data_IF_156299993315
#
_entry.id   IF_156299993315
#
_cell.length_a   1.000
_cell.length_b   1.000
_cell.length_c   1.000
_cell.angle_alpha   90.00
_cell.angle_beta   90.00
_cell.angle_gamma   90.00
#
_symmetry.space_group_name_H-M   'P 1'
#
loop_
_entity.id
_entity.type
_entity.pdbx_description
1 polymer ?
#
# COMPACT_ATOMS: atom_id res chain seq x y z
N UNK A 1 10.95 39.66 70.69
CA UNK A 1 9.77 40.08 69.35
C UNK A 1 10.75 39.46 68.40
N UNK A 2 9.93 37.89 67.91
CA UNK A 2 10.67 37.14 67.06
C UNK A 2 9.32 37.50 65.57
N UNK A 3 9.42 37.47 64.40
CA UNK A 3 8.61 37.97 63.70
C UNK A 3 8.76 36.96 62.57
N UNK A 4 7.67 35.44 62.61
CA UNK A 4 7.73 34.48 61.95
C UNK A 4 7.34 34.98 60.60
N UNK A 5 8.16 34.84 59.90
CA UNK A 5 8.07 35.23 58.10
C UNK A 5 7.09 33.67 57.47
N UNK A 6 5.72 33.93 57.07
CA UNK A 6 5.02 32.76 56.52
C UNK A 6 5.73 32.82 54.89
N UNK A 7 5.84 31.65 54.17
CA UNK A 7 6.32 31.89 52.90
C UNK A 7 5.51 31.12 52.13
N UNK A 8 4.29 31.74 51.01
CA UNK A 8 3.12 31.19 50.46
C UNK A 8 3.69 30.53 49.43
N UNK A 9 4.22 29.33 49.13
CA UNK A 9 4.44 28.86 48.09
C UNK A 9 3.35 28.66 47.00
N UNK A 10 3.24 29.33 45.95
CA UNK A 10 2.37 29.18 44.64
C UNK A 10 2.61 28.21 43.65
N UNK A 11 1.76 26.87 43.75
CA UNK A 11 1.96 26.14 43.19
C UNK A 11 1.39 26.34 41.97
N UNK A 12 2.25 26.77 40.85
CA UNK A 12 1.64 26.70 39.38
C UNK A 12 1.34 25.68 38.76
N UNK A 13 0.07 25.07 38.50
CA UNK A 13 -0.60 23.74 37.84
C UNK A 13 -0.31 23.80 35.99
N UNK A 14 0.79 23.26 35.25
CA UNK A 14 1.04 23.30 34.05
C UNK A 14 -0.32 22.17 33.64
N UNK A 15 -0.79 23.27 32.84
CA UNK A 15 -2.18 22.37 32.12
C UNK A 15 -1.91 22.20 31.07
N UNK A 16 -1.34 20.36 30.84
CA UNK A 16 -0.93 20.34 29.79
C UNK A 16 -2.14 20.64 28.15
N UNK A 17 -2.59 20.72 27.84
CA UNK A 17 -2.88 21.27 26.75
C UNK A 17 -2.87 19.92 25.51
N UNK A 18 -3.20 18.70 25.38
CA UNK A 18 -3.48 18.25 24.86
C UNK A 18 -4.06 18.63 23.60
N UNK A 19 -2.97 18.84 22.57
CA UNK A 19 -4.40 19.17 20.90
C UNK A 19 -4.71 17.76 20.85
N UNK A 20 -6.07 17.86 20.44
CA UNK A 20 -6.76 16.59 19.96
C UNK A 20 -6.02 16.40 18.55
N UNK A 21 -5.21 15.42 18.16
CA UNK A 21 -4.91 14.95 16.65
C UNK A 21 -6.10 15.14 15.89
N UNK A 22 -6.15 15.79 15.03
CA UNK A 22 -7.23 15.83 14.17
C UNK A 22 -7.65 14.87 13.69
N UNK A 23 -8.23 14.18 13.41
CA UNK A 23 -8.57 12.58 12.57
C UNK A 23 -8.78 12.78 11.46
N UNK A 24 -7.60 12.44 10.77
CA UNK A 24 -8.33 12.64 9.02
C UNK A 24 -9.11 12.42 8.56
N UNK A 25 -10.25 12.99 8.53
CA UNK A 25 -11.78 12.66 7.64
C UNK A 25 -11.31 11.33 6.91
N UNK A 26 -11.10 10.16 7.03
CA UNK A 26 -11.88 9.05 5.72
C UNK A 26 -12.62 8.91 5.46
N UNK A 27 -12.96 8.32 4.15
CA UNK A 27 -14.18 8.66 3.97
C UNK A 27 -14.98 6.83 4.34
N UNK A 28 -15.82 6.67 4.92
CA UNK A 28 -16.59 5.22 5.09
C UNK A 28 -16.89 4.17 4.70
N UNK A 29 -16.29 5.08 2.90
CA UNK A 29 -17.05 4.26 1.97
C UNK A 29 -15.56 3.42 1.64
N UNK A 30 -14.19 3.82 1.89
CA UNK A 30 -13.00 3.63 1.89
C UNK A 30 -12.78 2.23 1.08
N UNK A 31 -12.62 1.72 0.45
CA UNK A 31 -12.12 0.26 -0.05
C UNK A 31 -11.00 0.01 -0.95
N UNK A 32 -10.06 0.87 -1.07
CA UNK A 32 -9.00 0.90 -1.59
C UNK A 32 -8.19 1.75 -0.93
N UNK A 33 -6.64 1.47 -0.82
CA UNK A 33 -5.94 2.29 -0.28
C UNK A 33 -4.15 1.86 -0.91
N UNK A 34 -3.35 2.62 -1.31
CA UNK A 34 -1.95 2.44 -1.53
C UNK A 34 -1.67 2.95 0.10
N UNK A 35 -0.72 1.73 0.21
CA UNK A 35 -0.05 1.80 1.61
C UNK A 35 1.09 3.00 1.96
N UNK A 36 1.02 3.76 2.97
CA UNK A 36 1.37 4.76 3.24
C UNK A 36 3.04 4.47 3.28
N UNK A 37 3.35 3.53 4.09
CA UNK A 37 4.69 2.87 4.32
C UNK A 37 4.60 1.43 4.16
N UNK A 38 5.67 0.67 3.51
CA UNK A 38 6.13 -0.94 3.25
C UNK A 38 6.45 -1.14 4.57
N UNK A 39 6.84 -2.69 4.91
CA UNK A 39 7.08 -3.62 5.87
C UNK A 39 8.67 -3.08 6.01
N UNK A 40 9.47 -2.29 4.93
CA UNK A 40 10.60 -2.12 5.44
C UNK A 40 11.75 -3.47 4.86
N UNK A 41 11.56 -4.13 4.31
CA UNK A 41 12.02 -5.39 4.12
C UNK A 41 11.81 -5.67 2.95
N UNK A 42 11.91 -5.15 1.68
CA UNK A 42 12.08 -5.61 0.76
C UNK A 42 10.78 -6.31 0.24
N UNK A 43 11.49 -7.18 -0.65
CA UNK A 43 9.86 -8.00 -1.31
C UNK A 43 9.30 -8.91 -0.21
N UNK A 44 10.21 -8.69 0.54
CA UNK A 44 9.93 -9.90 1.76
C UNK A 44 8.68 -9.37 2.94
N UNK A 45 7.20 -9.36 2.55
CA UNK A 45 6.13 -9.47 3.11
C UNK A 45 5.53 -10.11 3.94
N UNK A 46 6.46 -11.24 4.11
CA UNK A 46 5.83 -12.24 5.63
C UNK A 46 4.87 -13.30 4.57
N UNK A 47 4.72 -13.07 3.35
CA UNK A 47 3.72 -13.79 2.09
C UNK A 47 2.61 -12.96 2.34
N UNK A 48 1.66 -13.40 1.45
CA UNK A 48 0.62 -13.13 1.33
C UNK A 48 -0.14 -12.74 2.91
N UNK A 49 -0.39 -13.83 3.47
CA UNK A 49 -0.81 -13.41 5.09
C UNK A 49 0.10 -12.35 5.67
N UNK A 50 1.38 -11.93 5.34
CA UNK A 50 2.07 -10.62 6.31
C UNK A 50 1.40 -9.86 5.76
N UNK A 51 1.45 -9.44 4.30
CA UNK A 51 0.92 -8.33 3.84
C UNK A 51 -0.74 -8.08 3.52
N UNK A 52 -1.47 -9.22 3.72
CA UNK A 52 -2.89 -8.91 4.03
C UNK A 52 -3.11 -8.36 6.09
N UNK A 53 -2.31 -8.59 6.86
CA UNK A 53 -1.87 -8.39 8.32
C UNK A 53 -1.79 -6.68 7.92
N UNK A 54 -0.48 -6.61 7.55
CA UNK A 54 -0.09 -4.62 7.32
C UNK A 54 -1.42 -4.08 6.62
N UNK A 55 -1.92 -4.66 5.39
CA UNK A 55 -3.38 -4.18 4.89
C UNK A 55 -3.90 -3.62 5.96
N UNK A 56 -4.57 -4.74 6.93
CA UNK A 56 -5.81 -4.85 7.96
C UNK A 56 -5.01 -3.45 8.89
N UNK A 57 -3.61 -3.62 9.22
CA UNK A 57 -3.35 -2.40 10.13
C UNK A 57 -3.16 -1.43 10.37
N UNK A 58 -2.76 -0.99 8.69
CA UNK A 58 -3.33 0.12 8.26
C UNK A 58 -4.65 0.75 7.94
N UNK A 59 -5.29 0.20 7.87
CA UNK A 59 -6.80 0.59 7.84
C UNK A 59 -8.09 0.78 8.90
N UNK A 60 -7.00 -0.19 10.10
CA UNK A 60 -7.67 -0.51 11.68
C UNK A 60 -7.19 1.39 12.04
N UNK A 61 -5.73 1.41 11.83
CA UNK A 61 -5.08 2.69 12.30
C UNK A 61 -6.36 4.00 12.06
N UNK A 62 -6.69 4.33 11.06
CA UNK A 62 -7.42 5.35 10.10
C UNK A 62 -9.14 4.60 10.68
N UNK A 63 -9.38 4.06 10.98
CA UNK A 63 -10.65 3.31 11.63
C UNK A 63 -11.49 2.84 10.98
N UNK A 64 -10.96 2.26 9.54
CA UNK A 64 -11.44 1.39 8.83
C UNK A 64 -11.40 -0.09 9.21
N UNK A 65 -10.87 -0.51 10.14
CA UNK A 65 -10.56 -1.82 10.45
C UNK A 65 -11.84 -3.03 10.47
N UNK A 66 -13.06 -2.69 10.60
CA UNK A 66 -14.14 -3.31 10.65
C UNK A 66 -14.62 -4.16 9.54
N UNK A 67 -13.57 -3.68 8.27
CA UNK A 67 -13.46 -4.53 7.35
C UNK A 67 -12.52 -5.59 7.11
N UNK A 68 -12.46 -6.62 6.33
CA UNK A 68 -11.87 -7.45 6.26
C UNK A 68 -10.38 -6.81 4.81
N UNK A 69 -9.77 -6.43 5.28
CA UNK A 69 -8.80 -6.17 4.22
C UNK A 69 -7.74 -6.96 3.54
N UNK A 70 -7.52 -7.07 1.91
CA UNK A 70 -6.31 -7.74 1.36
C UNK A 70 -5.57 -7.10 0.68
N UNK A 71 -4.19 -7.81 0.27
CA UNK A 71 -3.36 -6.59 -0.49
C UNK A 71 -3.39 -7.65 -1.76
N UNK A 72 -3.43 -6.69 -2.66
CA UNK A 72 -3.63 -6.75 -4.73
C UNK A 72 -1.81 -7.06 -4.62
N UNK A 73 -1.87 -8.90 -4.54
CA UNK A 73 -0.51 -9.83 -4.75
C UNK A 73 -0.87 -10.81 -5.09
N UNK A 74 -0.75 -11.44 -6.20
CA UNK A 74 -0.10 -12.51 -7.09
C UNK A 74 0.88 -13.47 -6.70
N UNK A 75 1.07 -14.69 -6.29
CA UNK A 75 1.59 -15.73 -6.26
C UNK A 75 2.24 -16.68 -7.19
N UNK A 76 3.05 -16.88 -7.67
CA UNK A 76 3.63 -18.16 -8.54
C UNK A 76 3.19 -19.42 -8.04
N UNK A 77 2.88 -20.12 -8.81
CA UNK A 77 2.59 -21.72 -8.32
C UNK A 77 4.17 -22.10 -7.96
N UNK A 78 4.64 -22.77 -6.99
CA UNK A 78 5.25 -23.64 -6.57
C UNK A 78 4.95 -24.58 -5.68
N UNK A 79 6.01 -25.81 -6.11
CA UNK A 79 5.65 -27.15 -5.17
C UNK A 79 4.41 -27.46 -5.85
N UNK A 80 3.55 -27.77 -4.66
CA UNK A 80 1.95 -28.05 -4.30
C UNK A 80 0.99 -27.20 -4.40
N UNK A 81 1.54 -25.67 -4.62
CA UNK A 81 0.69 -24.91 -4.22
C UNK A 81 0.43 -24.22 -5.62
N UNK A 82 -0.67 -24.03 -5.88
CA UNK A 82 -0.78 -23.62 -7.07
C UNK A 82 -1.15 -21.72 -7.17
N UNK A 83 -0.96 -21.18 -8.17
CA UNK A 83 -0.89 -19.75 -8.21
C UNK A 83 -2.01 -19.10 -7.83
N UNK A 84 -1.46 -17.71 -7.27
CA UNK A 84 -2.86 -17.14 -7.04
C UNK A 84 -2.83 -15.72 -7.44
N UNK A 85 -3.75 -15.60 -7.93
CA UNK A 85 -4.19 -14.20 -8.93
C UNK A 85 -4.29 -12.89 -8.30
N UNK A 86 -4.08 -11.87 -8.04
CA UNK A 86 -4.01 -10.61 -7.29
C UNK A 86 -5.82 -10.39 -7.54
N UNK A 87 -6.39 -10.60 -8.50
CA UNK A 87 -7.80 -10.33 -8.37
C UNK A 87 -8.87 -11.01 -8.05
N UNK A 88 -8.58 -12.05 -7.97
CA UNK A 88 -8.93 -13.20 -7.46
C UNK A 88 -9.52 -12.87 -5.75
N UNK A 89 -8.56 -12.06 -5.18
CA UNK A 89 -8.55 -11.67 -3.55
C UNK A 89 -9.29 -10.44 -3.50
N UNK A 90 -9.32 -9.56 -4.21
CA UNK A 90 -9.81 -8.30 -3.85
C UNK A 90 -11.38 -8.29 -3.98
N UNK A 91 -12.27 -8.58 -3.67
CA UNK A 91 -14.04 -8.70 -3.93
C UNK A 91 -13.97 -8.67 -5.51
N UNK A 92 -15.61 -8.24 -5.36
CA UNK A 92 -16.03 -7.30 -6.82
C UNK A 92 -16.10 -6.33 -7.17
N UNK A 93 -15.78 -5.32 -5.90
CA UNK A 93 -15.95 -4.12 -5.88
C UNK A 93 -17.42 -3.42 -5.69
N UNK A 94 -17.71 -2.00 -5.62
CA UNK A 94 -17.29 -0.97 -6.54
C UNK A 94 -16.20 -0.57 -5.64
N UNK A 95 -15.24 -0.31 -5.80
CA UNK A 95 -14.12 0.27 -4.91
C UNK A 95 -13.77 1.88 -5.18
N UNK A 96 -13.55 2.12 -3.35
CA UNK A 96 -13.64 4.22 -3.49
C UNK A 96 -12.26 4.31 -2.74
N UNK A 97 -12.03 5.42 -3.18
CA UNK A 97 -10.39 5.82 -2.46
C UNK A 97 -10.66 6.67 -0.76
N UNK A 98 -9.78 7.01 0.01
CA UNK A 98 -9.52 7.57 1.24
C UNK A 98 -10.87 8.97 1.37
N UNK A 99 -11.14 9.75 0.34
CA UNK A 99 -11.53 10.60 -0.43
C UNK A 99 -13.21 10.47 -0.70
N UNK A 100 -13.21 9.01 -1.06
CA UNK A 100 -14.81 8.96 -1.62
C UNK A 100 -15.04 8.83 -2.79
N UNK A 101 -13.76 8.80 -3.72
CA UNK A 101 -13.85 8.79 -5.23
C UNK A 101 -14.09 7.05 -6.01
N UNK A 102 -14.57 6.90 -7.01
CA UNK A 102 -14.87 5.65 -6.95
C UNK A 102 -13.20 5.12 -8.07
N UNK A 103 -12.52 4.01 -7.60
CA UNK A 103 -11.58 4.51 -8.57
C UNK A 103 -11.92 3.03 -9.53
N UNK A 104 -12.67 1.90 -9.27
CA UNK A 104 -13.37 0.92 -10.47
C UNK A 104 -14.69 0.74 -10.10
N UNK A 105 -15.61 0.52 -10.82
CA UNK A 105 -16.90 -0.64 -10.42
C UNK A 105 -16.68 -1.69 -9.99
N UNK A 106 -15.68 -2.94 -10.76
CA UNK A 106 -15.86 -3.52 -10.76
C UNK A 106 -14.60 -4.31 -11.29
N UNK A 107 -14.11 -5.45 -11.12
CA UNK A 107 -12.81 -6.40 -11.44
C UNK A 107 -12.11 -5.84 -12.84
N UNK A 108 -13.71 -6.32 -13.86
CA UNK A 108 -13.30 -6.05 -15.21
C UNK A 108 -12.66 -4.60 -15.22
N UNK A 109 -13.80 -3.72 -15.22
CA UNK A 109 -13.27 -2.24 -14.97
C UNK A 109 -11.86 -1.90 -14.45
N UNK A 110 -11.61 -2.51 -13.16
CA UNK A 110 -10.29 -1.56 -12.28
C UNK A 110 -9.40 -2.26 -13.45
N UNK A 111 -9.53 -3.23 -14.72
CA UNK A 111 -7.81 -4.20 -15.20
C UNK A 111 -8.41 -3.56 -16.69
N UNK A 112 -8.98 -2.13 -16.71
CA UNK A 112 -8.94 -1.41 -18.06
C UNK A 112 -7.86 -0.45 -18.07
N UNK A 113 -7.79 0.53 -19.23
CA UNK A 113 -7.01 1.60 -18.63
C UNK A 113 -7.86 2.89 -18.48
N UNK A 114 -9.20 2.67 -18.76
CA UNK A 114 -10.13 3.66 -18.20
C UNK A 114 -11.07 3.58 -16.97
N UNK A 115 -9.94 2.62 -16.28
CA UNK A 115 -10.28 2.96 -14.47
C UNK A 115 -9.18 4.39 -14.21
N UNK A 116 -10.00 4.65 -13.10
CA UNK A 116 -9.61 5.64 -12.38
C UNK A 116 -9.09 5.77 -11.75
N UNK A 117 -7.72 5.03 -11.77
CA UNK A 117 -6.59 4.90 -10.79
C UNK A 117 -5.29 5.88 -11.25
N UNK A 118 -5.22 6.65 -10.96
CA UNK A 118 -4.39 8.06 -11.39
C UNK A 118 -3.35 8.41 -9.97
N UNK A 119 -2.08 9.03 -10.23
CA UNK A 119 -1.34 9.53 -9.05
C UNK A 119 -2.35 10.40 -7.99
N UNK A 120 -3.43 11.03 -8.40
CA UNK A 120 -4.15 12.07 -8.02
C UNK A 120 -5.34 11.04 -6.92
N UNK A 121 -5.72 10.23 -7.96
CA UNK A 121 -6.60 9.12 -7.14
C UNK A 121 -6.10 7.85 -6.36
N UNK A 122 -4.94 7.31 -6.22
CA UNK A 122 -4.28 6.60 -5.81
C UNK A 122 -3.32 6.93 -4.35
N UNK A 123 -4.49 7.10 -3.51
CA UNK A 123 -4.73 7.83 -1.84
C UNK A 123 -3.78 6.94 -1.25
N UNK A 124 -3.15 6.96 -0.22
CA UNK A 124 -2.74 6.26 0.86
C UNK A 124 -3.87 6.30 2.31
N UNK A 125 -4.22 5.25 3.18
CA UNK A 125 -4.94 4.64 3.75
C UNK A 125 -5.42 6.34 4.65
N UNK A 126 -4.72 7.46 4.44
CA UNK A 126 -4.17 8.71 5.24
C UNK A 126 -5.35 9.73 4.07
N UNK A 127 -5.38 8.95 3.23
CA UNK A 127 -6.13 9.80 2.16
C UNK A 127 -4.93 11.37 1.52
N UNK A 128 -3.59 11.43 2.03
CA UNK A 128 -2.83 11.96 0.76
C UNK A 128 -1.71 10.91 -0.23
N UNK A 129 -1.42 11.69 -1.40
CA UNK A 129 -1.14 11.41 -2.18
C UNK A 129 0.39 10.74 -2.07
N UNK A 130 0.58 9.76 -2.73
CA UNK A 130 1.82 9.02 -3.18
C UNK A 130 3.34 9.90 -3.52
N UNK A 131 4.16 10.06 -3.60
CA UNK A 131 5.24 10.66 -4.57
C UNK A 131 5.33 9.08 -5.60
N UNK A 132 5.40 9.92 -6.33
CA UNK A 132 5.03 9.56 -7.94
C UNK A 132 6.55 9.60 -8.85
N UNK A 133 6.81 9.39 -10.17
CA UNK A 133 8.17 9.82 -10.84
C UNK A 133 8.57 11.19 -10.75
N UNK A 134 9.46 11.90 -10.29
CA UNK A 134 10.00 13.43 -10.30
C UNK A 134 9.70 13.49 -8.88
N UNK A 135 9.25 13.05 -8.15
CA UNK A 135 8.93 13.42 -6.84
C UNK A 135 10.67 12.62 -5.89
N UNK A 136 10.37 13.25 -4.38
CA UNK A 136 12.04 12.76 -3.65
C UNK A 136 11.32 12.68 -2.39
N UNK A 137 11.50 11.57 -2.20
CA UNK A 137 11.95 10.21 -2.88
C UNK A 137 10.70 9.89 -3.71
N UNK A 138 11.32 9.21 -4.82
CA UNK A 138 10.60 8.50 -5.81
C UNK A 138 10.18 7.08 -5.19
N UNK A 139 8.70 7.09 -5.16
CA UNK A 139 7.62 6.09 -5.14
C UNK A 139 6.73 5.04 -5.77
N UNK A 140 7.02 5.47 -7.42
CA UNK A 140 5.87 5.17 -8.10
C UNK A 140 5.66 3.90 -8.18
N UNK A 141 6.85 2.57 -8.05
CA UNK A 141 6.66 1.71 -8.27
C UNK A 141 6.03 0.87 -7.10
N UNK A 142 4.96 -0.06 -7.52
CA UNK A 142 4.03 -0.31 -6.42
C UNK A 142 4.04 -2.01 -7.12
N UNK A 143 4.40 -3.20 -6.06
CA UNK A 143 4.32 -4.34 -6.11
C UNK A 143 2.98 -5.45 -6.24
N UNK A 144 2.67 -5.86 -7.23
CA UNK A 144 1.76 -6.65 -7.48
C UNK A 144 2.37 -7.99 -8.30
N UNK A 145 3.26 -8.30 -8.48
CA UNK A 145 3.37 -9.46 -9.05
C UNK A 145 2.26 -10.38 -10.27
N UNK A 146 1.05 -9.13 -10.41
CA UNK A 146 0.78 -9.57 -11.45
C UNK A 146 0.61 -9.21 -12.99
N UNK A 147 0.28 -9.93 -14.17
CA UNK A 147 -0.11 -9.57 -15.27
C UNK A 147 -1.03 -8.20 -15.64
N UNK A 148 -1.22 -7.49 -16.78
CA UNK A 148 -2.41 -6.68 -16.83
C UNK A 148 -3.53 -6.91 -16.29
N UNK A 149 -4.36 -8.09 -16.60
CA UNK A 149 -5.36 -8.73 -16.91
C UNK A 149 -5.50 -8.82 -14.49
N UNK A 150 -4.34 -8.64 -13.42
CA UNK A 150 -4.52 -9.16 -12.56
C UNK A 150 -4.29 -10.59 -12.11
N UNK A 151 -4.11 -11.42 -13.29
CA UNK A 151 -3.74 -13.09 -12.89
C UNK A 151 -2.10 -13.09 -12.65
N UNK A 152 -1.69 -14.44 -12.40
CA UNK A 152 0.05 -14.44 -12.16
C UNK A 152 -0.17 -14.79 -13.09
N UNK A 153 1.78 -14.56 -13.14
CA UNK A 153 2.57 -14.72 -14.30
C UNK A 153 2.56 -16.73 -14.46
N UNK A 154 2.58 -17.39 -14.99
CA UNK A 154 3.02 -18.45 -15.82
C UNK A 154 4.40 -18.75 -15.77
N UNK A 155 5.47 -19.89 -15.73
CA UNK A 155 6.10 -20.47 -15.81
C UNK A 155 7.47 -20.29 -14.91
N UNK A 156 8.49 -20.32 -15.31
CA UNK A 156 9.75 -20.15 -14.24
C UNK A 156 10.44 -19.14 -13.41
N UNK A 157 10.08 -17.92 -14.14
CA UNK A 157 10.76 -16.45 -13.93
C UNK A 157 10.05 -16.20 -12.64
N UNK A 158 10.55 -15.80 -11.85
CA UNK A 158 10.49 -15.16 -10.34
C UNK A 158 9.58 -13.55 -10.40
N UNK A 159 8.95 -13.54 -10.36
CA UNK A 159 7.85 -12.32 -10.36
C UNK A 159 6.96 -11.74 -9.32
N UNK A 160 7.71 -12.78 -8.06
CA UNK A 160 6.98 -12.54 -7.18
C UNK A 160 7.79 -12.18 -5.34
N UNK A 161 9.14 -11.98 -5.96
CA UNK A 161 9.75 -12.16 -4.99
C UNK A 161 9.82 -13.28 -4.00
N UNK A 162 9.91 -14.58 -4.61
CA UNK A 162 9.39 -15.91 -3.98
C UNK A 162 8.30 -16.13 -3.15
N UNK A 163 7.55 -15.62 -4.05
CA UNK A 163 6.05 -15.25 -3.04
C UNK A 163 5.88 -14.35 -2.04
N UNK A 164 6.39 -13.38 -1.94
CA UNK A 164 6.59 -12.27 -0.71
C UNK A 164 7.66 -12.60 0.21
N UNK A 165 8.24 -13.46 0.16
CA UNK A 165 8.85 -14.10 1.29
C UNK A 165 10.14 -14.44 1.29
N UNK A 166 11.31 -13.34 -0.21
CA UNK A 166 12.91 -12.71 -0.29
C UNK A 166 12.90 -11.42 -0.16
N UNK A 167 13.53 -10.60 0.70
CA UNK A 167 14.46 -9.56 0.09
C UNK A 167 15.55 -9.80 0.06
N UNK A 168 15.76 -10.88 -1.03
CA UNK A 168 17.05 -11.00 -1.94
C UNK A 168 17.50 -11.28 -3.63
N UNK A 169 17.84 -12.39 -3.71
CA UNK A 169 17.80 -12.18 -5.03
C UNK A 169 16.22 -12.49 -5.57
N UNK A 170 16.67 -12.23 -6.93
CA UNK A 170 14.57 -12.86 -7.66
C UNK A 170 14.39 -10.90 -8.37
N UNK A 171 13.27 -11.11 -8.58
CA UNK A 171 12.35 -9.92 -8.96
C UNK A 171 11.16 -9.78 -8.75
N UNK A 172 10.46 -8.79 -8.01
CA UNK A 172 8.77 -8.33 -8.33
C UNK A 172 8.59 -7.83 -9.06
N UNK A 173 7.33 -8.34 -10.12
CA UNK A 173 6.09 -7.44 -10.89
C UNK A 173 5.80 -6.18 -10.26
N UNK A 174 6.50 -5.45 -10.84
CA UNK A 174 5.74 -3.95 -10.08
C UNK A 174 4.99 -3.18 -11.29
N UNK A 175 3.86 -2.02 -10.54
CA UNK A 175 2.98 -1.48 -11.86
C UNK A 175 3.30 0.34 -11.05
N UNK A 176 2.87 1.16 -12.37
CA UNK A 176 3.05 2.44 -11.37
C UNK A 176 1.84 3.23 -11.56
N UNK A 177 1.87 3.99 -10.35
CA UNK A 177 0.71 4.40 -9.52
C UNK A 177 0.49 5.35 -10.34
N UNK A 178 1.08 6.32 -10.35
CA UNK A 178 1.29 7.78 -11.43
C UNK A 178 1.13 7.49 -12.89
N UNK A 179 0.87 6.22 -13.42
CA UNK A 179 1.12 6.01 -14.50
C UNK A 179 2.30 6.80 -15.58
N UNK A 180 3.00 7.14 -14.84
CA UNK A 180 3.96 7.57 -15.96
C UNK A 180 5.77 6.33 -15.85
N UNK A 181 6.59 6.42 -16.48
CA UNK A 181 7.79 5.61 -16.49
C UNK A 181 8.37 5.09 -17.89
N UNK A 182 9.28 4.24 -17.31
CA UNK A 182 9.51 3.10 -18.33
C UNK A 182 8.97 2.09 -18.19
N UNK A 183 10.20 0.75 -19.14
CA UNK A 183 9.35 -0.66 -18.87
C UNK A 183 8.68 -0.99 -20.07
N UNK A 184 8.05 -2.40 -19.45
CA UNK A 184 6.99 -3.09 -20.92
C UNK A 184 5.67 -2.53 -20.95
N UNK A 185 5.18 -1.99 -19.85
CA UNK A 185 3.90 -1.28 -19.91
C UNK A 185 4.07 -0.02 -19.35
N UNK A 186 4.74 1.04 -19.89
CA UNK A 186 4.90 2.08 -18.47
C UNK A 186 3.78 2.94 -18.01
N UNK A 187 2.29 2.74 -18.38
CA UNK A 187 1.30 3.09 -17.98
C UNK A 187 0.13 2.47 -17.24
N UNK A 188 0.68 1.56 -16.83
CA UNK A 188 0.12 0.17 -16.34
C UNK A 188 0.44 0.49 -14.80
N UNK A 189 -1.17 0.36 -13.58
CA UNK A 189 -0.70 0.49 -12.24
C UNK A 189 -0.13 -0.72 -12.05
N UNK A 190 -0.43 -1.86 -12.42
CA UNK A 190 -0.14 -2.84 -12.26
C UNK A 190 0.76 -3.92 -12.74
N UNK A 191 1.32 -3.70 -13.93
CA UNK A 191 2.52 -4.67 -14.44
C UNK A 191 2.98 -3.62 -15.52
N UNK A 192 4.50 -2.84 -14.51
CA UNK A 192 4.97 -1.88 -16.17
C UNK A 192 6.33 -2.55 -16.27
N UNK A 193 6.88 -3.11 -14.65
CA UNK A 193 8.53 -3.99 -15.55
C UNK A 193 8.55 -5.10 -14.09
N UNK A 194 9.55 -5.64 -14.31
CA UNK A 194 9.93 -6.54 -12.51
C UNK A 194 10.97 -5.32 -12.36
N UNK A 195 11.21 -5.51 -11.01
CA UNK A 195 11.90 -4.51 -9.89
C UNK A 195 13.81 -5.41 -10.49
N UNK A 196 14.73 -4.60 -10.25
CA UNK A 196 16.05 -4.93 -9.99
C UNK A 196 16.10 -6.25 -9.16
N UNK A 197 15.51 -6.24 -8.01
CA UNK A 197 15.94 -7.01 -7.02
C UNK A 197 14.58 -6.96 -5.95
N UNK A 198 14.65 -7.63 -5.03
CA UNK A 198 14.15 -7.82 -3.85
C UNK A 198 14.30 -7.61 -2.68
N UNK A 199 15.37 -6.89 -2.58
CA UNK A 199 16.30 -6.06 -1.57
C UNK A 199 15.36 -4.84 -1.42
N UNK A 200 15.19 -4.06 -0.34
CA UNK A 200 14.53 -2.66 -0.36
C UNK A 200 15.32 -1.60 -0.90
N UNK A 201 16.77 -1.75 -0.93
CA UNK A 201 17.55 -0.80 -1.91
C UNK A 201 17.50 -0.98 -3.28
N UNK A 202 17.23 -2.43 -3.45
CA UNK A 202 16.42 -2.79 -5.08
C UNK A 202 15.60 -1.92 -5.19
N UNK A 203 14.71 -2.34 -4.74
CA UNK A 203 13.15 -1.56 -4.70
C UNK A 203 13.18 -0.15 -4.90
N UNK A 204 14.14 0.48 -3.99
CA UNK A 204 14.20 1.81 -3.79
C UNK A 204 15.03 2.51 -5.17
N UNK A 205 16.16 1.86 -5.70
CA UNK A 205 16.61 1.83 -6.99
C UNK A 205 15.83 1.76 -8.23
N UNK A 206 14.69 1.29 -8.38
CA UNK A 206 13.96 1.52 -9.24
C UNK A 206 12.74 2.73 -9.51
N UNK A 207 12.69 2.99 -8.06
CA UNK A 207 11.93 3.87 -7.48
C UNK A 207 10.39 3.38 -6.98
N UNK A 208 10.91 2.89 -6.45
CA UNK A 208 10.12 1.33 -5.44
C UNK A 208 10.60 2.12 -4.32
N UNK A 209 9.14 1.16 -3.25
CA UNK A 209 9.84 1.21 -1.61
C UNK A 209 9.23 0.25 -0.69
N UNK A 210 8.78 -0.82 -1.56
CA UNK A 210 8.04 -1.70 -1.14
C UNK A 210 6.77 -1.78 -0.49
N UNK A 211 6.14 -0.81 -1.90
CA UNK A 211 4.53 -0.41 -1.09
C UNK A 211 3.73 -0.99 -2.07
N UNK A 212 2.25 -2.09 -1.93
CA UNK A 212 1.18 -2.25 -2.69
C UNK A 212 -0.17 -1.57 -1.75
N UNK A 213 -0.64 -2.23 -3.09
CA UNK A 213 -2.29 -2.05 -3.08
C UNK A 213 -3.16 -2.86 -1.77
N UNK A 214 -4.10 -2.44 -1.25
CA UNK A 214 -5.02 -2.87 0.13
C UNK A 214 -6.54 -2.27 -0.83
N UNK A 215 -7.00 -3.69 -0.50
CA UNK A 215 -8.31 -3.99 -0.68
C UNK A 215 -9.61 -4.26 0.03
N UNK A 216 -10.38 -3.99 0.31
CA UNK A 216 -11.51 -4.00 1.19
C UNK A 216 -11.93 -5.24 0.29
N UNK A 217 -12.60 -6.68 1.07
CA UNK A 217 -13.34 -7.38 0.67
C UNK A 217 -14.66 -7.69 1.91
N UNK A 218 -15.96 -7.36 0.93
CA UNK A 218 -17.26 -7.50 1.37
C UNK A 218 -17.23 -8.88 2.16
#
# INVERSE_FOLDING_TARGET
>A
MNRTRVVFATIMLAILGGHPLLAQNVDSRTSFFLISTGPGNGGDLGGLSGADRHCQTLATAVGLGNRLWRAYLSTSASGVHVAVNARDRIGEGPWYNAKGVRIAQNVADLHTDTNNLTKATQLNEKGDVVNGRGDSPNRHDILTGSQLDGTAFSGDADTTCQNWTSSGAGSGRVGHHDRTGGGEHPSSWNSAHGSRGCSQENLQGTGGDGLFYCFAIK
#
